data_IF_214284059883
#
_entry.id   IF_214284059883
#
_cell.length_a   1.000
_cell.length_b   1.000
_cell.length_c   1.000
_cell.angle_alpha   90.00
_cell.angle_beta   90.00
_cell.angle_gamma   90.00
#
_symmetry.space_group_name_H-M   'P 1'
#
loop_
_entity.id
_entity.type
_entity.pdbx_description
1 polymer ?
#
# COMPACT_ATOMS: atom_id res chain seq x y z
N UNK A 1 37.10 -29.21 -88.48
CA UNK A 1 36.11 -28.99 -86.99
C UNK A 1 35.91 -30.21 -86.75
N UNK A 2 36.53 -30.65 -85.58
CA UNK A 2 36.91 -31.95 -84.83
C UNK A 2 35.64 -32.86 -84.64
N UNK A 3 35.83 -34.35 -84.53
CA UNK A 3 34.91 -34.92 -83.81
C UNK A 3 34.91 -35.15 -82.66
N UNK A 4 33.91 -35.42 -81.68
CA UNK A 4 34.17 -36.73 -81.26
C UNK A 4 32.77 -37.29 -80.72
N UNK A 5 32.20 -38.03 -80.55
CA UNK A 5 31.32 -38.92 -79.62
C UNK A 5 31.85 -39.69 -78.63
N UNK A 6 30.95 -39.64 -76.96
CA UNK A 6 31.27 -40.54 -76.34
C UNK A 6 29.59 -41.00 -75.75
N UNK A 7 29.35 -42.33 -75.94
CA UNK A 7 28.61 -43.13 -75.18
C UNK A 7 28.71 -42.92 -73.58
N UNK A 8 27.81 -43.32 -72.76
CA UNK A 8 27.92 -44.09 -71.96
C UNK A 8 26.36 -44.88 -71.56
N UNK A 9 26.35 -46.27 -71.56
CA UNK A 9 25.53 -46.85 -71.30
C UNK A 9 24.35 -46.72 -69.81
N UNK A 10 23.33 -47.16 -70.86
CA UNK A 10 21.53 -48.15 -70.13
C UNK A 10 22.61 -49.48 -69.65
N UNK A 11 22.32 -49.30 -68.25
CA UNK A 11 22.04 -50.77 -67.38
C UNK A 11 21.24 -50.69 -66.86
N UNK A 12 20.15 -51.81 -67.43
CA UNK A 12 19.02 -52.43 -66.86
C UNK A 12 19.84 -53.38 -65.41
N UNK A 13 19.27 -53.70 -64.21
CA UNK A 13 19.09 -54.91 -63.78
C UNK A 13 17.85 -54.86 -62.97
N UNK A 14 17.19 -55.65 -63.48
CA UNK A 14 15.77 -56.30 -62.66
C UNK A 14 16.05 -56.91 -61.99
N UNK A 15 15.83 -56.92 -60.46
CA UNK A 15 16.07 -57.93 -59.41
C UNK A 15 14.39 -57.83 -58.38
N UNK A 16 13.63 -58.30 -59.12
CA UNK A 16 12.84 -58.62 -57.78
C UNK A 16 13.41 -59.28 -56.50
N UNK A 17 13.59 -58.34 -55.50
CA UNK A 17 13.06 -59.49 -54.16
C UNK A 17 12.44 -58.68 -53.13
N UNK A 18 11.45 -59.55 -52.89
CA UNK A 18 10.38 -59.06 -51.66
C UNK A 18 11.02 -58.17 -51.16
N UNK A 19 10.31 -57.03 -50.65
CA UNK A 19 10.59 -56.24 -49.55
C UNK A 19 9.47 -56.08 -48.59
N UNK A 20 9.26 -56.97 -47.83
CA UNK A 20 8.35 -57.27 -46.46
C UNK A 20 7.78 -55.74 -46.29
N UNK A 21 6.61 -55.82 -46.42
CA UNK A 21 5.45 -54.50 -45.83
C UNK A 21 5.30 -54.39 -44.38
N UNK A 22 6.72 -54.93 -43.77
CA UNK A 22 6.26 -54.05 -42.29
C UNK A 22 6.78 -53.01 -42.35
N UNK A 23 6.03 -51.66 -42.54
CA UNK A 23 6.07 -50.55 -42.48
C UNK A 23 7.08 -50.05 -40.81
N UNK A 24 7.99 -50.28 -40.52
CA UNK A 24 9.11 -49.74 -39.66
C UNK A 24 9.07 -48.24 -39.56
N UNK A 25 8.94 -47.95 -38.69
CA UNK A 25 8.23 -46.03 -38.80
C UNK A 25 9.89 -45.75 -38.54
N UNK A 26 10.46 -44.80 -39.59
CA UNK A 26 11.78 -44.16 -39.43
C UNK A 26 11.98 -44.26 -37.81
N UNK A 27 13.16 -44.81 -36.98
CA UNK A 27 13.32 -44.71 -35.61
C UNK A 27 13.59 -43.27 -35.38
N UNK A 28 13.60 -42.46 -36.40
CA UNK A 28 14.16 -41.15 -36.10
C UNK A 28 13.17 -39.72 -35.87
N UNK A 29 11.89 -40.22 -36.01
CA UNK A 29 10.53 -39.65 -35.57
C UNK A 29 10.22 -39.69 -33.92
N UNK A 30 10.71 -40.80 -33.42
CA UNK A 30 10.66 -41.39 -32.20
C UNK A 30 11.69 -40.48 -30.85
N UNK A 31 12.81 -40.11 -31.66
CA UNK A 31 13.78 -39.26 -30.73
C UNK A 31 13.65 -37.93 -30.58
N UNK A 32 12.59 -37.02 -31.87
CA UNK A 32 12.27 -36.18 -31.46
C UNK A 32 11.38 -35.76 -30.47
N UNK A 33 10.58 -36.80 -30.50
CA UNK A 33 9.20 -36.56 -29.78
C UNK A 33 9.32 -36.79 -28.69
N UNK A 34 10.61 -37.59 -28.05
CA UNK A 34 10.63 -37.58 -26.60
C UNK A 34 11.52 -36.22 -25.83
N UNK A 35 12.64 -36.09 -27.21
CA UNK A 35 13.19 -34.55 -27.28
C UNK A 35 12.06 -33.24 -26.50
N UNK A 36 10.59 -33.34 -27.18
CA UNK A 36 9.61 -32.45 -26.80
C UNK A 36 9.12 -32.37 -25.70
N UNK A 37 8.78 -33.72 -25.07
CA UNK A 37 7.81 -33.96 -23.43
C UNK A 37 8.60 -33.00 -22.77
N UNK A 38 9.74 -32.88 -22.27
CA UNK A 38 10.04 -31.71 -21.21
C UNK A 38 9.16 -30.28 -21.44
N UNK A 39 9.57 -30.07 -22.73
CA UNK A 39 9.19 -28.25 -22.94
C UNK A 39 7.71 -28.17 -23.41
N UNK A 40 7.14 -29.16 -23.41
CA UNK A 40 5.15 -29.22 -23.35
C UNK A 40 5.23 -29.42 -21.80
N UNK A 41 5.65 -30.00 -20.75
CA UNK A 41 5.83 -30.14 -19.81
C UNK A 41 5.71 -28.08 -18.97
N UNK A 42 7.04 -28.05 -19.36
CA UNK A 42 7.45 -26.61 -18.85
C UNK A 42 6.19 -25.64 -19.19
N UNK A 43 5.93 -25.42 -20.65
CA UNK A 43 4.80 -24.65 -20.59
C UNK A 43 3.71 -24.61 -20.07
N UNK A 44 3.22 -25.82 -20.14
CA UNK A 44 1.84 -26.10 -19.38
C UNK A 44 2.18 -25.48 -18.05
N UNK A 45 3.21 -26.10 -17.08
CA UNK A 45 3.15 -25.49 -15.58
C UNK A 45 3.16 -24.27 -15.60
N UNK A 46 3.55 -23.52 -16.51
CA UNK A 46 3.96 -22.28 -16.90
C UNK A 46 2.18 -21.25 -16.64
N UNK A 47 1.59 -22.24 -17.75
CA UNK A 47 0.11 -21.49 -18.03
C UNK A 47 -0.64 -21.78 -17.01
N UNK A 48 -0.15 -23.11 -16.37
CA UNK A 48 -0.67 -23.22 -15.11
C UNK A 48 -0.79 -22.10 -13.98
N UNK A 49 0.75 -22.10 -13.67
CA UNK A 49 1.07 -20.97 -12.80
C UNK A 49 0.09 -19.66 -13.31
N UNK A 50 0.07 -19.45 -14.42
CA UNK A 50 -0.28 -17.70 -14.91
C UNK A 50 -1.62 -17.71 -14.38
N UNK A 51 -2.31 -19.10 -14.92
CA UNK A 51 -4.42 -18.56 -14.32
C UNK A 51 -4.17 -19.05 -12.99
N UNK A 52 -3.58 -19.61 -11.89
CA UNK A 52 -3.46 -19.40 -10.71
C UNK A 52 -2.93 -18.45 -10.26
N UNK A 53 -2.22 -17.29 -10.63
CA UNK A 53 -2.11 -15.79 -10.37
C UNK A 53 -3.00 -14.97 -11.11
N UNK A 54 -3.61 -15.33 -11.89
CA UNK A 54 -5.06 -14.52 -12.41
C UNK A 54 -6.13 -15.01 -11.72
N UNK A 55 -6.30 -15.86 -11.26
CA UNK A 55 -7.13 -16.32 -10.64
C UNK A 55 -7.20 -16.47 -8.70
N UNK A 56 -5.96 -16.35 -8.40
CA UNK A 56 -5.75 -15.34 -7.14
C UNK A 56 -6.12 -14.01 -6.89
N UNK A 57 -5.56 -13.39 -8.02
CA UNK A 57 -5.75 -11.36 -8.31
C UNK A 57 -7.01 -11.38 -7.85
N UNK A 58 -8.07 -12.36 -8.96
CA UNK A 58 -9.55 -12.20 -8.96
C UNK A 58 -10.27 -12.14 -7.82
N UNK A 59 -9.86 -13.72 -6.54
CA UNK A 59 -10.40 -13.51 -5.33
C UNK A 59 -9.68 -12.48 -4.78
N UNK A 60 -8.89 -12.49 -5.02
CA UNK A 60 -8.29 -10.67 -3.78
C UNK A 60 -9.04 -9.38 -4.44
N UNK A 61 -9.69 -9.51 -5.10
CA UNK A 61 -10.31 -8.00 -6.22
C UNK A 61 -11.93 -8.24 -5.03
N UNK A 62 -12.77 -9.52 -5.68
CA UNK A 62 -14.22 -9.67 -4.76
C UNK A 62 -14.11 -9.70 -3.54
N UNK A 63 -12.69 -10.01 -2.63
CA UNK A 63 -12.71 -9.31 -1.28
C UNK A 63 -12.42 -7.62 -1.08
N UNK A 64 -11.95 -7.27 -1.56
CA UNK A 64 -11.85 -5.90 -1.04
C UNK A 64 -13.35 -5.26 -1.57
N UNK A 65 -13.95 -5.66 -3.35
CA UNK A 65 -15.22 -5.05 -3.00
C UNK A 65 -16.44 -5.42 -2.16
N UNK A 66 -16.31 -6.49 -1.58
CA UNK A 66 -17.34 -6.78 -0.30
C UNK A 66 -17.05 -6.09 1.04
N UNK A 67 -15.61 -5.57 1.03
CA UNK A 67 -15.32 -4.20 2.50
C UNK A 67 -16.12 -2.96 2.13
N UNK A 68 -15.83 -2.85 0.55
CA UNK A 68 -15.91 -1.53 -0.07
C UNK A 68 -17.33 -0.63 0.54
N UNK A 69 -18.38 -1.75 -0.52
CA UNK A 69 -20.06 -1.63 -0.27
C UNK A 69 -20.50 -2.12 0.89
N UNK A 70 -20.03 -2.18 2.20
CA UNK A 70 -19.99 -2.12 3.89
C UNK A 70 -20.09 -0.54 4.74
N UNK A 71 -19.19 0.10 3.83
CA UNK A 71 -18.69 1.70 4.39
C UNK A 71 -19.21 2.96 3.23
N UNK A 72 -20.09 2.80 2.51
CA UNK A 72 -20.48 4.04 1.76
C UNK A 72 -21.65 4.46 2.86
N UNK A 73 -21.46 5.06 4.07
CA UNK A 73 -22.48 5.64 4.77
C UNK A 73 -22.14 7.32 4.35
N UNK A 74 -23.52 8.08 3.67
CA UNK A 74 -23.38 9.19 3.26
C UNK A 74 -22.42 10.29 4.01
N UNK A 75 -21.27 10.61 3.73
CA UNK A 75 -20.60 11.73 3.73
C UNK A 75 -21.42 13.22 3.81
N UNK A 76 -21.93 13.25 4.80
CA UNK A 76 -22.29 14.52 4.79
C UNK A 76 -21.41 15.49 4.91
N UNK A 77 -20.86 16.22 4.26
CA UNK A 77 -20.23 17.69 4.08
C UNK A 77 -20.83 18.21 4.79
N UNK A 78 -20.70 18.15 6.28
CA UNK A 78 -21.60 18.67 7.27
C UNK A 78 -20.90 20.52 7.79
N UNK A 79 -21.17 20.91 7.22
CA UNK A 79 -21.78 22.28 8.24
C UNK A 79 -22.92 21.48 8.97
N UNK A 80 -21.91 21.40 10.18
CA UNK A 80 -23.18 21.22 10.76
C UNK A 80 -23.69 22.36 11.45
N UNK A 81 -24.73 21.68 11.12
CA UNK A 81 -26.15 22.94 11.25
C UNK A 81 -26.15 22.60 12.77
N UNK A 82 -25.99 23.33 13.78
CA UNK A 82 -26.31 23.14 15.06
C UNK A 82 -27.27 22.42 15.35
N UNK A 83 -27.62 21.46 16.47
CA UNK A 83 -28.52 20.60 15.94
C UNK A 83 -29.84 20.97 16.41
N UNK A 84 -30.53 20.54 15.86
CA UNK A 84 -32.08 21.63 15.71
C UNK A 84 -33.03 21.47 17.16
N UNK A 85 -31.84 21.24 18.05
CA UNK A 85 -32.66 21.70 19.60
C UNK A 85 -31.63 22.08 20.56
N UNK A 86 -30.84 22.41 20.47
CA UNK A 86 -29.61 23.36 20.94
C UNK A 86 -30.42 24.57 21.37
N UNK A 87 -30.81 24.65 22.70
CA UNK A 87 -31.14 25.79 23.42
C UNK A 87 -30.33 26.88 23.01
N UNK A 88 -31.00 28.37 22.49
CA UNK A 88 -30.31 29.53 22.41
C UNK A 88 -28.94 29.45 23.18
N UNK A 89 -27.68 29.32 23.11
CA UNK A 89 -26.54 29.74 23.47
C UNK A 89 -26.84 30.90 24.77
N UNK A 90 -26.67 30.33 26.02
CA UNK A 90 -27.02 31.78 26.83
C UNK A 90 -25.58 32.84 26.71
N UNK A 91 -26.51 34.28 27.10
CA UNK A 91 -25.61 35.60 26.70
C UNK A 91 -24.10 35.23 27.39
N UNK A 92 -23.42 35.65 26.65
CA UNK A 92 -22.16 35.35 26.99
C UNK A 92 -21.51 33.96 27.11
N UNK A 93 -21.68 32.87 26.73
CA UNK A 93 -21.37 31.60 26.49
C UNK A 93 -20.16 31.44 25.54
N UNK A 94 -19.13 30.99 26.47
CA UNK A 94 -17.87 30.69 25.57
C UNK A 94 -17.61 29.73 24.93
N UNK A 95 -16.88 29.04 23.75
CA UNK A 95 -16.76 28.15 23.18
C UNK A 95 -14.94 28.31 22.29
N UNK A 96 -14.93 26.89 22.48
CA UNK A 96 -13.52 26.57 21.91
C UNK A 96 -13.40 26.18 20.31
N UNK A 97 -13.20 26.99 19.64
CA UNK A 97 -12.48 26.58 18.24
C UNK A 97 -11.35 25.47 18.18
N UNK A 98 -11.46 24.58 17.66
CA UNK A 98 -10.09 23.89 17.29
C UNK A 98 -9.79 23.43 15.48
N UNK A 99 -8.77 23.75 15.46
CA UNK A 99 -8.74 23.93 13.69
C UNK A 99 -7.24 22.74 13.78
N UNK A 100 -8.06 21.50 13.40
CA UNK A 100 -6.91 20.37 13.54
C UNK A 100 -6.33 19.73 11.89
N UNK A 101 -5.04 19.72 11.74
CA UNK A 101 -4.55 19.17 10.74
C UNK A 101 -3.80 18.13 10.70
N UNK A 102 -4.34 17.40 9.46
CA UNK A 102 -3.45 15.90 9.63
C UNK A 102 -1.99 16.61 8.77
N UNK A 103 -1.11 16.08 9.67
CA UNK A 103 0.56 16.47 8.82
C UNK A 103 1.23 15.48 8.48
N UNK A 104 1.44 14.21 9.26
CA UNK A 104 1.92 13.14 8.58
C UNK A 104 1.28 11.83 9.39
N UNK A 105 1.62 11.23 8.60
CA UNK A 105 0.91 9.65 8.72
C UNK A 105 2.02 8.32 8.05
N UNK A 106 3.31 7.99 9.20
CA UNK A 106 3.82 6.96 8.80
C UNK A 106 3.11 5.22 8.83
N UNK A 107 3.12 4.65 8.09
CA UNK A 107 2.19 3.46 8.02
C UNK A 107 3.55 2.35 8.39
N UNK A 108 4.31 2.89 8.38
CA UNK A 108 5.38 1.60 8.88
C UNK A 108 5.69 1.56 10.69
N UNK A 109 5.20 2.86 11.22
CA UNK A 109 5.19 3.07 12.87
C UNK A 109 3.95 3.13 13.30
N UNK A 110 2.91 3.59 12.30
CA UNK A 110 1.75 3.21 12.61
C UNK A 110 1.31 4.64 13.68
N UNK A 111 2.48 5.69 12.95
CA UNK A 111 2.02 6.53 14.04
C UNK A 111 1.19 8.14 13.18
N UNK A 112 0.49 8.66 13.39
CA UNK A 112 -0.53 9.75 13.22
C UNK A 112 0.00 10.90 13.69
N UNK A 113 0.30 11.91 13.09
CA UNK A 113 0.67 13.57 13.90
C UNK A 113 -0.39 14.22 13.21
N UNK A 114 -0.75 14.81 13.79
CA UNK A 114 -2.24 15.87 14.20
C UNK A 114 -0.78 17.26 14.46
N UNK A 115 -1.34 18.32 13.79
CA UNK A 115 -0.96 19.92 14.63
C UNK A 115 -2.38 20.57 14.43
N UNK A 116 -2.79 21.01 15.52
CA UNK A 116 -3.81 21.49 16.35
C UNK A 116 -3.66 23.03 16.83
N UNK A 117 -4.60 23.70 16.51
CA UNK A 117 -4.31 25.20 17.03
C UNK A 117 -5.78 25.42 17.42
N UNK A 118 -5.94 26.01 18.99
CA UNK A 118 -7.23 25.84 19.65
C UNK A 118 -7.41 27.09 19.96
N UNK A 119 -8.28 27.83 19.89
CA UNK A 119 -8.78 29.30 20.18
C UNK A 119 -9.93 29.71 20.73
N UNK A 120 -9.80 30.42 21.69
CA UNK A 120 -11.31 30.45 22.37
C UNK A 120 -12.08 32.01 21.61
N UNK A 121 -13.47 31.09 21.75
CA UNK A 121 -14.87 32.32 20.61
C UNK A 121 -15.50 32.39 21.95
N UNK A 122 -16.03 33.68 21.10
CA UNK A 122 -17.01 34.59 21.71
C UNK A 122 -18.36 33.79 21.20
N UNK A 123 -19.59 33.55 21.92
CA UNK A 123 -20.58 32.87 20.80
C UNK A 123 -21.45 34.51 20.18
N UNK A 124 -21.43 35.35 21.31
CA UNK A 124 -22.35 36.73 21.23
C UNK A 124 -21.72 37.74 20.78
N UNK A 125 -22.22 38.42 19.84
CA UNK A 125 -21.37 39.76 19.41
C UNK A 125 -21.58 41.05 20.07
N UNK A 126 -22.43 40.73 21.21
CA UNK A 126 -22.32 42.03 22.21
C UNK A 126 -20.80 42.63 22.35
N UNK A 127 -20.55 43.64 21.39
CA UNK A 127 -19.21 44.29 21.11
C UNK A 127 -18.56 45.17 22.62
N UNK A 128 -19.43 44.67 23.95
CA UNK A 128 -18.49 45.01 25.44
C UNK A 128 -17.31 43.79 25.43
N UNK A 129 -16.51 45.04 25.92
CA UNK A 129 -15.18 44.42 26.57
C UNK A 129 -15.35 43.17 27.57
N UNK A 130 -15.19 42.11 26.91
CA UNK A 130 -15.78 41.30 28.39
C UNK A 130 -14.64 41.33 29.33
N UNK A 131 -14.39 41.50 30.78
CA UNK A 131 -13.53 42.03 31.65
C UNK A 131 -12.21 40.60 31.36
N UNK A 132 -11.37 41.22 31.63
CA UNK A 132 -9.61 40.68 31.10
C UNK A 132 -9.80 39.70 32.33
N UNK A 133 -10.40 39.21 33.48
CA UNK A 133 -10.34 38.39 34.48
C UNK A 133 -10.26 36.80 33.28
N UNK A 134 -9.33 36.50 32.64
CA UNK A 134 -8.63 34.90 32.08
C UNK A 134 -9.23 33.96 32.53
N UNK A 135 -10.63 33.54 31.84
CA UNK A 135 -11.31 32.61 32.77
C UNK A 135 -10.16 31.03 31.61
N UNK A 136 -9.30 30.55 32.82
CA UNK A 136 -8.27 29.66 31.89
C UNK A 136 -9.00 28.37 31.40
N UNK A 137 -9.05 28.01 29.82
CA UNK A 137 -9.79 26.81 29.62
C UNK A 137 -8.81 25.91 29.76
N UNK A 138 -9.05 24.74 29.93
CA UNK A 138 -8.17 23.71 29.43
C UNK A 138 -8.80 22.68 28.92
N UNK A 139 -7.53 22.69 27.38
CA UNK A 139 -8.00 22.15 26.22
C UNK A 139 -7.33 21.21 26.98
N UNK A 140 -7.89 19.53 26.29
CA UNK A 140 -6.69 18.44 26.57
C UNK A 140 -7.79 17.43 25.02
N UNK A 141 -6.21 16.65 24.72
CA UNK A 141 -6.32 15.87 23.98
C UNK A 141 -5.82 14.42 24.19
N UNK A 142 -6.41 13.57 24.17
CA UNK A 142 -5.86 11.72 24.70
C UNK A 142 -6.44 11.04 23.94
N UNK A 143 -5.47 10.06 23.48
CA UNK A 143 -5.69 8.73 22.72
C UNK A 143 -6.43 7.98 23.54
N UNK A 144 -7.47 7.59 23.26
CA UNK A 144 -8.65 6.53 23.61
C UNK A 144 -7.81 5.23 24.11
N UNK A 145 -6.87 5.05 24.02
CA UNK A 145 -5.75 3.44 24.65
C UNK A 145 -5.44 4.13 25.25
N UNK A 146 -5.13 5.54 26.15
CA UNK A 146 -4.77 6.44 27.15
C UNK A 146 -2.92 5.89 27.32
N UNK A 147 -2.30 5.63 25.83
CA UNK A 147 -0.95 5.11 25.88
C UNK A 147 -0.10 6.71 25.79
N UNK A 148 -0.33 7.77 25.62
CA UNK A 148 0.22 8.62 25.34
C UNK A 148 -0.09 9.77 26.61
N UNK A 149 0.73 10.56 27.21
CA UNK A 149 0.29 11.98 27.76
C UNK A 149 -0.53 12.65 27.42
N UNK A 150 -1.95 13.10 28.08
CA UNK A 150 -2.88 14.16 27.58
C UNK A 150 -1.84 15.20 27.31
N UNK A 151 -1.99 15.54 26.42
CA UNK A 151 -1.57 17.20 25.83
C UNK A 151 -2.54 18.11 26.89
N UNK A 152 -2.15 18.85 27.27
CA UNK A 152 -3.00 19.85 27.82
C UNK A 152 -2.71 21.28 27.59
N UNK A 153 -3.53 22.14 27.61
CA UNK A 153 -3.07 23.38 27.33
C UNK A 153 -4.10 24.43 27.91
N UNK A 154 -3.16 25.25 28.61
CA UNK A 154 -3.56 26.43 29.18
C UNK A 154 -4.27 27.57 28.13
N UNK A 155 -5.62 27.84 27.57
CA UNK A 155 -5.61 28.95 27.23
C UNK A 155 -6.57 30.77 27.82
N UNK A 156 -5.66 31.92 27.79
CA UNK A 156 -6.17 32.45 28.55
C UNK A 156 -6.65 33.29 27.67
N UNK A 157 -8.13 33.86 27.54
CA UNK A 157 -8.93 34.95 27.20
C UNK A 157 -7.91 36.48 27.29
N UNK A 158 -7.49 37.33 26.28
CA UNK A 158 -7.32 38.78 26.44
C UNK A 158 -5.78 38.98 25.54
N UNK A 159 -4.75 38.12 24.83
CA UNK A 159 -4.20 38.45 23.83
C UNK A 159 -4.63 37.54 22.67
N UNK A 160 -4.42 38.84 21.48
CA UNK A 160 -5.60 38.51 19.77
C UNK A 160 -4.97 36.87 19.81
N UNK A 161 -5.81 36.05 19.62
CA UNK A 161 -5.92 34.81 19.22
C UNK A 161 -4.36 34.24 19.64
N UNK A 162 -4.42 34.10 20.74
CA UNK A 162 -3.19 32.88 21.51
C UNK A 162 -3.46 31.73 20.50
N UNK A 163 -2.44 31.45 19.62
CA UNK A 163 -2.49 30.22 18.72
C UNK A 163 -1.24 29.81 19.46
N UNK A 164 -1.70 28.65 20.20
CA UNK A 164 -0.98 27.41 20.82
C UNK A 164 -1.30 26.01 19.36
N UNK A 165 0.30 26.44 18.61
CA UNK A 165 -0.47 25.23 17.60
C UNK A 165 1.08 24.22 18.47
N UNK A 166 0.08 22.67 18.34
CA UNK A 166 1.06 21.76 18.80
C UNK A 166 0.89 20.41 17.98
N UNK A 167 1.85 19.64 17.95
CA UNK A 167 1.75 18.62 17.14
C UNK A 167 1.62 17.39 18.39
N UNK A 168 0.85 16.71 18.05
CA UNK A 168 0.34 15.40 18.80
C UNK A 168 0.40 14.21 17.74
N UNK A 169 1.00 13.15 18.66
CA UNK A 169 1.24 11.56 18.03
C UNK A 169 0.21 10.94 18.35
N UNK A 170 -0.39 9.81 17.78
CA UNK A 170 -1.40 9.11 18.56
C UNK A 170 -1.16 7.89 17.40
N UNK A 171 -1.30 6.84 17.88
CA UNK A 171 -1.27 5.54 16.95
C UNK A 171 -2.73 4.95 16.13
N UNK A 172 -1.97 4.61 14.88
CA UNK A 172 -3.26 4.43 14.36
C UNK A 172 -3.30 2.96 14.13
N UNK A 173 -4.60 2.08 14.55
CA UNK A 173 -5.01 0.59 13.98
C UNK A 173 -4.96 0.27 12.93
N UNK A 174 -4.32 -0.66 12.19
CA UNK A 174 -4.28 -0.91 10.55
C UNK A 174 -3.20 -1.98 10.42
N UNK A 175 -3.11 -2.63 8.86
CA UNK A 175 -1.72 -3.23 8.81
C UNK A 175 -1.52 -3.08 7.08
N UNK A 176 -0.07 -2.53 7.39
CA UNK A 176 0.63 -2.07 5.97
C UNK A 176 0.54 -3.59 4.65
N UNK A 177 0.42 -4.88 5.23
CA UNK A 177 0.39 -5.72 4.59
C UNK A 177 -0.48 -5.89 3.19
N UNK A 178 -1.83 -5.22 3.32
CA UNK A 178 -2.27 -5.18 2.60
C UNK A 178 -1.71 -4.00 1.12
N UNK A 179 -0.63 -3.63 1.40
CA UNK A 179 -0.80 -2.54 0.10
C UNK A 179 -0.69 -2.85 -1.62
N UNK A 180 -1.11 -2.37 -1.88
CA UNK A 180 -1.48 -0.70 -1.81
C UNK A 180 -2.88 -0.36 -1.15
N UNK A 181 -3.81 -1.22 -1.00
CA UNK A 181 -4.91 -1.32 -0.45
C UNK A 181 -5.01 -1.28 1.12
N UNK A 182 -3.76 -1.26 1.91
CA UNK A 182 -4.38 -0.86 3.17
C UNK A 182 -4.82 -0.05 3.37
N UNK A 183 -5.55 0.15 4.87
CA UNK A 183 -6.53 0.35 5.36
C UNK A 183 -6.20 1.15 7.05
N UNK A 184 -6.08 2.50 7.69
CA UNK A 184 -6.08 2.45 8.63
C UNK A 184 -7.03 3.35 9.64
N UNK A 185 -7.37 2.92 10.92
CA UNK A 185 -8.48 3.75 12.11
C UNK A 185 -7.18 4.41 12.80
N UNK A 186 -7.72 5.45 12.98
CA UNK A 186 -7.25 6.58 14.12
C UNK A 186 -7.76 7.09 14.65
N UNK A 187 -8.10 7.44 16.07
CA UNK A 187 -8.97 7.71 16.48
C UNK A 187 -8.60 8.85 17.85
N UNK A 188 -8.95 9.99 18.20
CA UNK A 188 -8.79 10.62 19.40
C UNK A 188 -9.53 12.08 20.65
N UNK A 189 -9.42 11.65 21.62
CA UNK A 189 -10.45 11.96 22.50
C UNK A 189 -10.04 13.53 22.54
N UNK A 190 -10.81 14.77 22.25
CA UNK A 190 -10.60 15.90 22.65
C UNK A 190 -11.82 16.38 23.57
N UNK A 191 -11.60 17.38 24.51
CA UNK A 191 -12.27 17.91 25.53
C UNK A 191 -11.80 19.24 25.87
N UNK A 192 -12.52 20.12 26.27
CA UNK A 192 -12.36 21.70 26.41
C UNK A 192 -13.45 21.58 28.31
N UNK A 193 -12.80 22.23 29.20
CA UNK A 193 -13.07 22.38 30.41
C UNK A 193 -12.74 23.28 31.11
N UNK A 194 -13.48 23.97 31.66
CA UNK A 194 -13.07 25.57 32.66
C UNK A 194 -13.70 24.87 34.11
N UNK A 195 -12.65 25.25 34.95
CA UNK A 195 -12.40 24.93 36.37
C UNK A 195 -12.55 25.71 37.21
N UNK A 196 -13.95 25.85 38.28
CA UNK A 196 -14.09 27.08 38.99
C UNK A 196 -14.68 26.51 40.23
N UNK A 197 -13.57 27.14 41.22
CA UNK A 197 -13.94 26.54 43.02
C UNK A 197 -15.43 26.85 43.30
N UNK A 198 -16.22 25.88 43.84
CA UNK A 198 -17.22 26.05 44.37
C UNK A 198 -18.03 26.95 45.06
N UNK A 199 -16.73 27.24 46.11
CA UNK A 199 -17.11 28.32 47.16
C UNK A 199 -16.46 29.65 46.82
N UNK A 200 -15.32 29.65 46.32
CA UNK A 200 -15.17 30.87 45.75
C UNK A 200 -15.39 31.80 44.33
N UNK A 201 -15.98 30.53 43.51
CA UNK A 201 -16.18 30.42 41.92
C UNK A 201 -14.62 31.57 41.77
N UNK A 202 -13.33 31.14 42.55
CA UNK A 202 -12.16 31.73 41.69
C UNK A 202 -11.63 30.23 40.68
N UNK A 203 -11.04 30.70 39.86
CA UNK A 203 -10.48 29.97 38.57
C UNK A 203 -9.28 29.28 39.28
N UNK A 204 -9.21 27.66 38.80
CA UNK A 204 -8.43 26.69 38.92
C UNK A 204 -7.47 26.66 37.60
N UNK A 205 -5.76 26.53 38.24
CA UNK A 205 -5.35 26.52 36.77
C UNK A 205 -5.04 25.19 36.36
N UNK A 206 -5.12 24.93 34.82
CA UNK A 206 -5.37 23.40 34.36
C UNK A 206 -3.96 22.17 34.88
N UNK A 207 -2.77 22.46 35.41
CA UNK A 207 -2.23 21.48 35.37
C UNK A 207 -2.32 20.78 36.44
N UNK A 208 -2.89 20.96 37.52
CA UNK A 208 -3.03 20.12 38.68
C UNK A 208 -4.31 19.34 38.67
N UNK A 209 -5.18 19.04 37.47
CA UNK A 209 -6.42 17.71 37.41
C UNK A 209 -5.46 16.50 37.18
N UNK A 210 -5.10 16.01 36.26
CA UNK A 210 -4.50 14.72 36.11
C UNK A 210 -4.10 14.04 37.35
N UNK A 211 -3.21 14.73 38.18
CA UNK A 211 -2.96 13.68 39.41
C UNK A 211 -3.75 14.09 40.36
N UNK A 212 -4.92 14.41 40.09
CA UNK A 212 -6.29 14.87 41.28
C UNK A 212 -6.93 13.49 41.66
N UNK A 213 -6.83 13.18 42.80
CA UNK A 213 -7.90 11.70 43.09
C UNK A 213 -9.24 12.35 43.34
N UNK A 214 -10.02 12.09 42.46
CA UNK A 214 -11.44 12.69 42.13
C UNK A 214 -12.37 12.59 43.60
N UNK A 215 -11.71 11.97 44.17
CA UNK A 215 -12.45 11.87 45.91
C UNK A 215 -12.32 12.88 46.56
N UNK A 216 -11.40 13.72 46.39
CA UNK A 216 -11.05 14.87 46.96
C UNK A 216 -11.38 16.26 46.44
N UNK A 217 -12.42 16.11 45.36
CA UNK A 217 -12.73 17.29 44.25
C UNK A 217 -14.39 17.75 45.05
N UNK A 218 -14.72 17.79 46.38
CA UNK A 218 -15.66 18.09 45.97
C UNK A 218 -16.48 19.46 46.21
N UNK A 219 -15.13 20.69 45.95
CA UNK A 219 -15.08 21.92 46.05
C UNK A 219 -14.82 22.40 44.52
N UNK A 220 -14.77 21.68 43.38
CA UNK A 220 -14.40 22.13 42.06
C UNK A 220 -15.77 21.83 41.12
N UNK A 221 -16.31 22.43 41.10
CA UNK A 221 -17.19 22.90 39.32
C UNK A 221 -16.56 22.55 38.32
N UNK A 222 -16.92 21.68 37.71
CA UNK A 222 -16.44 21.56 36.16
C UNK A 222 -17.73 21.75 34.99
N UNK A 223 -16.86 23.32 34.35
CA UNK A 223 -18.31 23.33 33.27
C UNK A 223 -17.46 22.85 32.15
N UNK A 224 -18.19 22.08 31.13
CA UNK A 224 -17.60 21.87 30.37
C UNK A 224 -18.04 22.93 28.79
N UNK A 225 -17.06 22.78 28.11
CA UNK A 225 -17.42 23.99 26.91
C UNK A 225 -17.29 23.13 25.59
N UNK A 226 -18.31 24.05 24.66
CA UNK A 226 -18.74 23.37 23.05
C UNK A 226 -17.59 23.82 22.49
N UNK A 227 -17.55 22.65 22.01
CA UNK A 227 -16.03 22.39 20.89
C UNK A 227 -16.57 22.53 19.15
N UNK A 228 -15.83 23.67 18.41
CA UNK A 228 -16.21 23.76 17.01
C UNK A 228 -15.22 23.20 16.66
N UNK A 229 -15.26 22.53 15.15
CA UNK A 229 -14.05 21.87 14.69
C UNK A 229 -13.99 22.41 13.38
N UNK A 230 -12.34 22.72 12.80
CA UNK A 230 -12.11 22.62 11.28
C UNK A 230 -11.12 21.67 10.94
N UNK A 231 -11.36 20.29 10.30
CA UNK A 231 -10.62 19.31 9.84
C UNK A 231 -9.70 19.44 8.61
N UNK A 232 -8.86 20.31 8.94
CA UNK A 232 -7.84 19.90 7.69
C UNK A 232 -7.06 18.64 7.63
N UNK A 233 -7.40 17.89 5.93
CA UNK A 233 -6.63 16.84 5.43
C UNK A 233 -5.84 17.44 4.55
N UNK A 234 -4.16 16.81 4.66
CA UNK A 234 -2.95 17.40 3.98
C UNK A 234 -1.99 16.47 4.02
N UNK A 235 -2.53 15.28 3.26
CA UNK A 235 -1.72 14.19 3.60
C UNK A 235 -1.37 14.01 2.39
N UNK A 236 -0.04 13.83 1.76
CA UNK A 236 0.39 13.64 0.15
C UNK A 236 -0.54 12.71 -0.57
N UNK A 237 0.18 11.57 -0.14
CA UNK A 237 -0.33 9.97 -0.14
C UNK A 237 -1.37 9.41 0.01
N UNK A 238 -1.81 9.63 1.21
CA UNK A 238 -3.55 9.54 1.50
C UNK A 238 -4.48 10.50 1.33
N UNK A 239 -5.61 10.08 1.83
CA UNK A 239 -6.97 10.02 1.81
C UNK A 239 -7.13 9.94 3.28
N UNK A 240 -8.31 10.80 4.42
CA UNK A 240 -8.35 10.43 5.30
C UNK A 240 -10.15 10.44 5.27
N UNK A 241 -10.78 9.91 5.86
CA UNK A 241 -12.50 10.05 6.20
C UNK A 241 -12.67 10.42 7.83
N UNK A 242 -12.84 11.31 7.95
CA UNK A 242 -13.07 12.04 9.16
C UNK A 242 -14.60 11.70 10.28
N UNK A 243 -15.30 11.12 11.16
CA UNK A 243 -16.02 10.80 11.48
C UNK A 243 -15.78 11.65 12.95
N UNK A 244 -16.75 12.69 13.50
CA UNK A 244 -16.92 13.20 14.93
C UNK A 244 -17.94 12.92 15.90
N UNK A 245 -17.91 12.13 16.79
CA UNK A 245 -18.79 11.55 17.58
C UNK A 245 -18.85 11.89 19.16
N UNK A 246 -19.50 12.58 19.15
CA UNK A 246 -20.02 13.18 20.61
C UNK A 246 -19.95 11.55 21.68
N UNK A 247 -18.94 11.67 22.75
CA UNK A 247 -19.11 10.58 23.91
C UNK A 247 -20.51 10.70 24.89
N UNK A 248 -20.96 9.75 25.00
CA UNK A 248 -22.26 9.68 26.36
C UNK A 248 -21.06 9.40 27.38
N UNK A 249 -22.01 9.94 28.43
CA UNK A 249 -21.36 9.64 29.83
C UNK A 249 -21.24 8.36 30.67
N UNK A 250 -21.73 7.42 29.82
CA UNK A 250 -21.91 5.87 30.26
C UNK A 250 -20.50 5.23 29.46
N UNK A 251 -19.78 5.51 28.63
CA UNK A 251 -18.34 5.35 27.69
C UNK A 251 -17.42 5.32 28.76
N UNK A 252 -16.31 3.92 28.79
CA UNK A 252 -15.45 3.92 29.58
C UNK A 252 -14.60 5.36 29.64
N UNK A 253 -14.51 5.63 28.34
CA UNK A 253 -13.98 6.80 27.98
C UNK A 253 -14.09 8.68 28.69
N UNK A 254 -15.73 8.39 29.00
CA UNK A 254 -16.34 9.46 29.79
C UNK A 254 -15.47 10.03 31.54
N UNK A 255 -14.52 9.10 31.39
CA UNK A 255 -13.17 9.69 32.29
C UNK A 255 -12.96 11.36 32.36
N UNK A 256 -13.40 11.67 31.29
CA UNK A 256 -13.22 13.08 30.81
C UNK A 256 -14.18 13.90 30.63
N UNK A 257 -15.34 13.31 31.02
CA UNK A 257 -16.78 14.33 31.57
C UNK A 257 -17.55 14.39 30.23
N UNK A 258 -18.51 14.97 30.21
CA UNK A 258 -19.57 15.34 29.01
C UNK A 258 -19.03 16.56 28.38
N UNK A 259 -19.54 16.22 26.85
CA UNK A 259 -18.71 17.07 26.03
C UNK A 259 -17.15 16.83 25.43
N UNK A 260 -17.02 15.65 25.93
CA UNK A 260 -16.03 14.95 25.05
C UNK A 260 -15.94 14.80 23.81
N UNK A 261 -15.71 14.94 22.55
CA UNK A 261 -15.61 14.46 21.24
C UNK A 261 -14.93 13.33 20.48
N UNK A 262 -14.84 12.04 20.27
CA UNK A 262 -14.34 11.34 19.75
C UNK A 262 -14.39 12.22 18.24
N UNK A 263 -13.06 12.03 17.67
CA UNK A 263 -12.24 12.29 16.36
C UNK A 263 -12.10 10.49 15.91
N UNK A 264 -12.52 10.23 15.10
CA UNK A 264 -11.97 8.71 14.00
C UNK A 264 -11.43 9.66 12.93
N UNK A 265 -10.71 8.98 12.70
CA UNK A 265 -10.03 9.19 11.29
C UNK A 265 -9.91 7.50 10.44
N UNK A 266 -10.13 7.49 9.61
CA UNK A 266 -10.11 6.43 8.61
C UNK A 266 -9.18 6.64 7.45
N UNK A 267 -8.15 6.32 7.68
CA UNK A 267 -6.79 6.62 6.50
C UNK A 267 -6.59 5.55 5.52
N UNK A 268 -6.80 6.23 4.18
CA UNK A 268 -6.57 4.92 2.91
C UNK A 268 -5.59 5.90 1.64
N UNK A 269 -5.05 5.08 0.94
CA UNK A 269 -3.95 5.37 0.19
C UNK A 269 -4.54 6.17 -1.03
N UNK A 270 -4.31 7.33 -1.40
CA UNK A 270 -5.21 7.85 -2.22
C UNK A 270 -4.94 7.10 -3.48
N UNK A 271 -6.30 7.21 -4.71
CA UNK A 271 -6.59 7.05 -5.85
C UNK A 271 -5.41 6.70 -6.65
N UNK A 272 -4.96 7.94 -6.89
CA UNK A 272 -3.26 7.92 -7.94
C UNK A 272 -2.52 6.96 -7.59
N UNK A 273 -2.11 6.53 -6.08
CA UNK A 273 -0.64 5.67 -5.56
C UNK A 273 -1.13 4.44 -6.00
N UNK A 274 -2.69 4.05 -5.77
CA UNK A 274 -3.32 2.97 -5.61
C UNK A 274 -2.94 2.46 -7.40
N UNK A 275 -3.82 3.43 -7.83
CA UNK A 275 -3.59 3.18 -9.70
C UNK A 275 -2.33 2.98 -10.32
N UNK A 276 -1.29 3.40 -9.53
CA UNK A 276 0.31 3.26 -10.14
C UNK A 276 0.80 1.86 -9.71
N UNK A 277 0.62 1.77 -8.36
CA UNK A 277 1.05 0.82 -7.70
C UNK A 277 0.13 -0.19 -8.41
N UNK A 278 -0.80 -0.74 -9.29
CA UNK A 278 -1.08 -1.51 -9.74
C UNK A 278 -0.76 -1.78 -11.19
N UNK A 279 -0.45 -0.54 -12.03
CA UNK A 279 -0.24 -0.48 -13.15
C UNK A 279 1.72 -0.94 -12.82
N UNK A 280 2.55 -0.60 -12.01
CA UNK A 280 3.32 -1.24 -11.81
C UNK A 280 3.87 -3.20 -11.73
N UNK A 281 2.97 -3.64 -10.58
CA UNK A 281 2.42 -4.21 -10.41
C UNK A 281 2.28 -5.26 -11.96
N UNK A 282 1.41 -4.57 -12.81
CA UNK A 282 0.84 -5.26 -13.99
C UNK A 282 2.01 -5.50 -15.00
N UNK A 283 2.77 -4.57 -15.33
CA UNK A 283 3.88 -4.00 -15.94
C UNK A 283 5.15 -5.07 -15.91
N UNK A 284 5.60 -5.09 -14.41
CA UNK A 284 6.55 -6.03 -14.41
C UNK A 284 5.82 -7.16 -14.53
N UNK A 285 5.37 -7.72 -14.18
CA UNK A 285 4.55 -9.20 -14.62
C UNK A 285 4.79 -9.41 -15.91
N UNK A 286 3.96 -8.31 -17.16
CA UNK A 286 4.28 -8.62 -18.16
C UNK A 286 5.23 -8.56 -18.41
N UNK A 287 6.92 -7.85 -18.60
CA UNK A 287 7.73 -7.94 -18.69
C UNK A 287 8.63 -9.32 -17.76
N UNK A 288 8.06 -10.13 -16.74
CA UNK A 288 8.77 -11.39 -16.24
C UNK A 288 8.41 -12.26 -17.59
N UNK A 289 7.05 -12.59 -17.54
CA UNK A 289 6.32 -13.71 -18.44
C UNK A 289 7.18 -13.23 -19.92
N UNK A 290 7.07 -12.03 -21.08
CA UNK A 290 8.14 -12.01 -21.69
C UNK A 290 9.62 -12.44 -21.85
N UNK A 291 10.18 -12.31 -20.41
CA UNK A 291 11.45 -12.72 -20.75
C UNK A 291 11.36 -14.36 -20.67
N UNK A 292 10.33 -14.70 -20.33
CA UNK A 292 9.76 -16.73 -19.61
C UNK A 292 9.65 -17.47 -21.29
N UNK A 293 8.36 -16.39 -22.05
CA UNK A 293 8.06 -16.97 -22.92
C UNK A 293 9.60 -16.57 -24.16
N UNK A 294 10.20 -15.66 -24.03
CA UNK A 294 11.83 -15.69 -25.08
C UNK A 294 12.30 -16.50 -25.12
N UNK A 295 12.37 -17.33 -23.15
CA UNK A 295 13.75 -17.99 -22.84
C UNK A 295 12.95 -19.71 -23.67
N UNK A 296 11.62 -19.70 -23.34
CA UNK A 296 10.85 -20.53 -23.99
C UNK A 296 10.67 -21.11 -25.78
N UNK A 297 10.88 -20.29 -26.52
CA UNK A 297 11.13 -19.95 -27.72
C UNK A 297 12.29 -20.23 -28.42
N UNK A 298 13.36 -19.25 -27.75
CA UNK A 298 14.72 -19.88 -27.66
C UNK A 298 15.08 -21.42 -28.12
N UNK A 299 14.70 -21.96 -26.54
CA UNK A 299 14.55 -23.59 -26.12
C UNK A 299 14.04 -24.24 -27.67
N UNK A 300 12.67 -23.66 -27.72
CA UNK A 300 11.90 -24.69 -28.68
C UNK A 300 12.47 -24.38 -30.09
N UNK A 301 12.55 -23.18 -30.59
CA UNK A 301 13.22 -23.31 -32.19
C UNK A 301 14.79 -24.02 -32.32
N UNK A 302 15.41 -23.87 -30.85
CA UNK A 302 16.86 -24.24 -31.04
C UNK A 302 17.34 -23.32 -32.11
N UNK A 303 16.98 -22.46 -31.99
CA UNK A 303 17.93 -20.98 -32.98
C UNK A 303 19.09 -21.00 -32.42
N UNK A 304 20.28 -20.55 -33.30
CA UNK A 304 21.35 -19.83 -32.74
C UNK A 304 21.30 -18.75 -32.07
N UNK A 305 21.54 -18.72 -30.78
CA UNK A 305 21.22 -17.65 -29.75
C UNK A 305 22.77 -16.65 -30.34
N UNK A 306 22.53 -16.52 -31.34
CA UNK A 306 23.51 -15.11 -32.09
C UNK A 306 23.54 -13.93 -30.62
N UNK A 307 22.27 -13.77 -30.37
CA UNK A 307 22.31 -12.76 -29.63
C UNK A 307 22.29 -12.97 -28.29
N UNK A 308 23.94 -13.33 -27.71
CA UNK A 308 23.65 -12.85 -26.17
C UNK A 308 23.04 -12.12 -25.47
N UNK A 309 21.88 -10.54 -26.29
CA UNK A 309 21.53 -9.59 -25.88
C UNK A 309 20.06 -10.25 -24.90
N UNK A 310 19.65 -11.76 -25.71
CA UNK A 310 18.64 -11.84 -24.22
C UNK A 310 19.33 -12.57 -23.52
N UNK A 311 19.92 -13.33 -22.74
CA UNK A 311 20.89 -13.06 -21.14
C UNK A 311 21.07 -12.00 -20.99
N UNK A 312 21.52 -11.25 -21.54
CA UNK A 312 22.03 -10.10 -20.69
C UNK A 312 20.74 -9.44 -20.51
N UNK A 313 19.73 -8.97 -20.99
CA UNK A 313 19.10 -7.99 -20.92
C UNK A 313 18.03 -8.98 -19.90
N UNK A 314 17.84 -10.51 -19.36
CA UNK A 314 16.92 -10.96 -18.73
C UNK A 314 17.67 -11.08 -16.97
N UNK A 315 19.56 -10.59 -17.46
CA UNK A 315 20.14 -9.86 -15.86
C UNK A 315 19.96 -9.03 -15.56
N UNK A 316 20.02 -8.18 -17.16
CA UNK A 316 19.85 -7.00 -16.67
C UNK A 316 18.76 -5.97 -15.71
N UNK A 317 17.18 -6.99 -15.59
CA UNK A 317 16.06 -7.44 -15.51
C UNK A 317 15.78 -7.54 -13.83
N UNK A 318 16.53 -8.65 -14.02
CA UNK A 318 17.05 -8.87 -12.42
C UNK A 318 17.25 -8.45 -11.28
N UNK A 319 19.09 -7.71 -11.71
CA UNK A 319 19.35 -6.43 -10.96
C UNK A 319 18.31 -4.99 -11.12
N UNK A 320 17.52 -4.96 -12.13
CA UNK A 320 16.54 -3.57 -12.41
C UNK A 320 15.16 -4.23 -11.33
N UNK A 321 14.45 -5.15 -11.45
CA UNK A 321 13.53 -5.44 -10.50
C UNK A 321 13.25 -4.96 -9.17
N UNK A 322 14.40 -4.81 -8.35
CA UNK A 322 14.93 -3.98 -6.62
C UNK A 322 14.55 -2.54 -6.61
N UNK A 323 15.22 -1.80 -7.90
CA UNK A 323 15.08 -0.37 -7.50
C UNK A 323 13.82 -0.02 -8.22
N UNK A 324 12.60 -0.84 -9.25
CA UNK A 324 11.71 -0.90 -9.36
C UNK A 324 10.88 -0.85 -8.74
N UNK A 325 10.79 -1.84 -7.78
CA UNK A 325 10.28 -1.91 -6.72
C UNK A 325 9.75 -0.73 -5.66
N UNK A 326 11.09 -0.22 -5.52
CA UNK A 326 11.58 1.00 -4.89
C UNK A 326 11.08 2.62 -5.05
N UNK A 327 10.88 2.64 -6.70
CA UNK A 327 9.86 3.50 -7.77
C UNK A 327 8.74 3.65 -7.31
N UNK A 328 7.92 2.31 -6.28
CA UNK A 328 6.68 2.81 -6.55
C UNK A 328 6.03 3.18 -5.24
N UNK A 329 5.53 4.58 -5.52
CA UNK A 329 4.88 5.81 -4.57
C UNK A 329 4.52 4.82 -2.87
N UNK A 330 4.78 5.55 -2.04
CA UNK A 330 4.77 4.77 -1.20
C UNK A 330 4.69 3.88 -0.75
N UNK A 331 5.31 2.97 -1.29
CA UNK A 331 5.85 1.38 -1.23
C UNK A 331 6.41 1.69 0.50
N UNK A 332 5.99 0.41 1.26
CA UNK A 332 6.74 0.29 2.66
C UNK A 332 8.27 -0.42 2.65
N UNK A 333 8.80 -0.06 3.48
CA UNK A 333 10.22 -0.59 3.34
C UNK A 333 10.32 -2.27 4.30
N UNK A 334 9.08 -2.54 4.84
CA UNK A 334 8.44 -4.06 5.32
C UNK A 334 8.00 -4.34 4.47
N UNK A 335 8.48 -6.11 4.06
CA UNK A 335 7.92 -7.18 3.26
C UNK A 335 6.00 -6.72 3.38
N UNK A 336 5.24 -6.55 1.86
CA UNK A 336 3.96 -6.62 1.64
C UNK A 336 3.31 -7.88 1.13
N UNK A 337 2.06 -8.14 1.48
CA UNK A 337 1.51 -9.27 0.42
C UNK A 337 1.29 -9.40 -0.75
N UNK A 338 2.10 -7.97 -1.06
CA UNK A 338 2.01 -7.90 -2.41
C UNK A 338 3.02 -8.06 -3.36
N UNK A 339 4.57 -8.21 -2.23
CA UNK A 339 5.89 -8.51 -3.00
C UNK A 339 6.08 -10.52 -2.42
N UNK A 340 5.29 -10.41 -1.34
CA UNK A 340 4.71 -12.06 -1.60
C UNK A 340 4.22 -12.78 -2.96
N UNK A 341 3.31 -12.26 -3.33
CA UNK A 341 2.16 -12.70 -4.34
C UNK A 341 3.15 -12.41 -5.34
N UNK A 342 3.79 -10.95 -5.73
CA UNK A 342 4.53 -10.94 -7.03
C UNK A 342 5.93 -10.62 -7.01
N UNK A 343 6.53 -9.79 -6.39
CA UNK A 343 7.78 -9.75 -6.18
C UNK A 343 8.89 -11.20 -5.99
N UNK A 344 8.80 -11.80 -5.20
CA UNK A 344 9.46 -13.17 -4.85
C UNK A 344 9.48 -13.76 -6.37
N UNK A 345 7.98 -13.87 -6.84
CA UNK A 345 7.79 -14.63 -8.16
C UNK A 345 8.28 -14.32 -9.47
N UNK A 346 8.38 -13.58 -9.41
CA UNK A 346 9.27 -12.58 -10.58
C UNK A 346 10.46 -12.28 -10.56
N UNK A 347 11.50 -12.32 -9.44
CA UNK A 347 12.60 -13.01 -8.91
C UNK A 347 12.92 -13.98 -9.84
N UNK A 348 12.19 -15.11 -8.70
CA UNK A 348 12.59 -16.44 -8.90
C UNK A 348 12.39 -17.01 -10.53
N UNK A 349 11.10 -16.47 -11.34
CA UNK A 349 11.11 -16.77 -12.79
C UNK A 349 12.18 -16.46 -13.51
N UNK A 350 12.45 -15.03 -13.36
CA UNK A 350 13.50 -14.36 -14.01
C UNK A 350 15.23 -14.88 -13.45
N UNK A 351 14.88 -15.34 -12.28
CA UNK A 351 16.69 -15.88 -11.90
C UNK A 351 16.28 -17.73 -12.92
N UNK A 352 15.86 -18.19 -12.77
CA UNK A 352 15.40 -19.51 -13.28
C UNK A 352 15.45 -19.30 -15.17
N UNK A 353 14.85 -18.13 -15.84
CA UNK A 353 15.03 -17.99 -16.77
C UNK A 353 16.33 -17.32 -17.82
N UNK A 354 17.01 -16.89 -16.59
CA UNK A 354 18.47 -16.46 -17.31
C UNK A 354 19.40 -17.99 -16.97
N UNK A 355 19.09 -18.46 -15.89
CA UNK A 355 20.20 -19.73 -15.24
C UNK A 355 20.18 -20.41 -16.51
N UNK A 356 18.57 -20.51 -17.10
CA UNK A 356 18.69 -22.23 -18.35
C UNK A 356 19.05 -21.41 -19.49
N UNK A 357 19.03 -20.40 -19.67
CA UNK A 357 19.41 -19.27 -20.87
C UNK A 357 20.73 -19.05 -20.77
N UNK A 358 21.71 -19.55 -20.10
CA UNK A 358 22.90 -19.35 -19.78
C UNK A 358 23.45 -20.41 -20.03
N UNK A 359 22.67 -21.67 -19.24
CA UNK A 359 23.43 -23.19 -19.51
C UNK A 359 23.08 -23.62 -21.36
N UNK A 360 22.04 -22.95 -21.84
CA UNK A 360 21.74 -23.62 -23.56
C UNK A 360 22.99 -22.65 -23.69
N UNK A 361 23.48 -21.40 -23.94
CA UNK A 361 24.03 -20.84 -24.22
C UNK A 361 25.40 -21.43 -24.10
N UNK A 362 26.09 -21.47 -22.80
CA UNK A 362 27.42 -22.40 -22.67
C UNK A 362 27.29 -23.76 -23.67
N UNK A 363 26.40 -24.86 -23.66
CA UNK A 363 26.08 -25.87 -24.16
C UNK A 363 26.31 -25.82 -25.62
N UNK A 364 26.01 -24.68 -26.00
CA UNK A 364 26.03 -24.43 -27.46
C UNK A 364 27.05 -24.39 -28.25
N UNK A 365 27.98 -23.33 -27.25
CA UNK A 365 29.13 -22.59 -27.45
C UNK A 365 30.58 -23.99 -27.49
N UNK A 366 30.03 -25.19 -25.98
CA UNK A 366 31.07 -26.43 -26.69
C UNK A 366 30.85 -27.37 -27.53
N UNK A 367 29.47 -27.30 -28.23
CA UNK A 367 29.05 -27.88 -29.59
C UNK A 367 30.12 -27.14 -30.27
N UNK A 368 29.55 -26.22 -30.51
CA UNK A 368 30.25 -25.53 -31.77
C UNK A 368 31.98 -25.84 -31.81
N UNK A 369 32.90 -25.70 -31.10
CA UNK A 369 33.81 -25.78 -30.69
C UNK A 369 34.29 -27.29 -30.88
N UNK A 370 33.66 -28.22 -30.75
CA UNK A 370 33.76 -29.80 -31.23
C UNK A 370 33.25 -30.07 -32.80
N UNK A 371 32.93 -29.12 -32.97
CA UNK A 371 32.48 -29.03 -34.86
C UNK A 371 34.02 -28.94 -35.07
N UNK A 372 34.15 -27.52 -35.22
CA UNK A 372 35.65 -26.96 -35.22
C UNK A 372 36.60 -27.62 -35.27
N UNK A 373 36.94 -28.14 -34.34
CA UNK A 373 38.36 -29.33 -34.27
C UNK A 373 38.05 -30.68 -34.78
N UNK A 374 36.81 -31.20 -35.19
CA UNK A 374 36.40 -32.30 -35.89
C UNK A 374 36.86 -31.91 -37.52
N UNK A 375 36.26 -30.52 -37.58
CA UNK A 375 36.54 -30.35 -39.17
C UNK A 375 38.24 -30.06 -39.54
N UNK A 376 38.97 -29.68 -38.92
CA UNK A 376 40.41 -29.23 -38.64
C UNK A 376 40.71 -30.74 -38.84
N UNK A 377 41.11 -31.98 -38.15
CA UNK A 377 41.21 -32.59 -38.36
C UNK A 377 40.77 -33.69 -39.65
N UNK A 378 39.81 -33.50 -40.24
CA UNK A 378 39.98 -34.12 -41.84
C UNK A 378 40.31 -33.37 -42.73
N UNK A 379 40.84 -32.04 -42.55
CA UNK A 379 41.34 -31.58 -43.61
C UNK A 379 43.28 -31.79 -43.96
N UNK A 380 44.19 -31.91 -42.41
CA UNK A 380 45.34 -32.81 -42.21
C UNK A 380 45.17 -34.08 -42.44
#
# INVERSE_FOLDING_TARGET
>A
MDAQYHFIKMSRSSTWAEEETGERMPKKRLSLARRMIPYIIIIILSLALIVAVIVTGLRFNESVKKTENKHSLDLVNGDLDPPPNMPDPAPNSLAVGVIISMNNFDPGSSILSFDMEAFLAKLNDDNGPMDADAIPVCFFVADPDGLSSPLILSINYGNKRNINSTSYNTTADGSISHFPFDTYSGSLVIGAQSLTNATDNSVVPCPEIFDYDRSEASDITVTVLPLYFEIGQDLDSFSAHTSLQQLSENDTLAFFGDGTVLLSATIHRREVVRFFAVLMFITTWLVTLGVVIATTVVLLKNRQTERFDIVAASTALLFALPSLRSATPGIPDTPTVSDAVGYFWQIALLALSTFVLLCHAIWKMMIGKAEEEGANKKIA
#
